data_IF_096341420257
#
_entry.id   IF_096341420257
#
_cell.length_a   1.000
_cell.length_b   1.000
_cell.length_c   1.000
_cell.angle_alpha   90.00
_cell.angle_beta   90.00
_cell.angle_gamma   90.00
#
_symmetry.space_group_name_H-M   'P 1'
#
loop_
_entity.id
_entity.type
_entity.pdbx_description
1 polymer ?
#
# COMPACT_ATOMS: atom_id res chain seq x y z
N UNK A 1 30.29 -9.07 -44.57
CA UNK A 1 29.27 -9.31 -43.37
C UNK A 1 29.86 -9.87 -42.20
N UNK A 2 29.59 -9.28 -41.23
CA UNK A 2 30.03 -9.30 -39.91
C UNK A 2 28.41 -10.03 -39.33
N UNK A 3 28.49 -11.38 -38.94
CA UNK A 3 27.25 -12.05 -38.62
C UNK A 3 27.47 -11.29 -37.02
N UNK A 4 26.06 -10.69 -36.41
CA UNK A 4 25.45 -10.28 -35.40
C UNK A 4 25.51 -11.11 -34.39
N UNK A 5 26.75 -11.77 -33.18
CA UNK A 5 26.54 -12.50 -32.61
C UNK A 5 25.33 -11.96 -31.89
N UNK A 6 24.10 -12.28 -31.42
CA UNK A 6 23.35 -12.80 -30.52
C UNK A 6 23.92 -13.76 -29.39
N UNK A 7 24.40 -12.93 -27.99
CA UNK A 7 24.57 -13.69 -27.10
C UNK A 7 23.37 -14.37 -26.24
N UNK A 8 23.11 -15.37 -26.03
CA UNK A 8 22.17 -16.05 -25.52
C UNK A 8 21.83 -15.40 -23.84
N UNK A 9 20.60 -15.62 -23.54
CA UNK A 9 20.11 -15.21 -21.96
C UNK A 9 21.09 -15.30 -20.95
N UNK A 10 21.26 -16.27 -20.55
CA UNK A 10 22.71 -16.91 -19.63
C UNK A 10 24.19 -16.06 -20.12
N UNK A 11 24.81 -16.46 -21.34
CA UNK A 11 26.38 -15.37 -21.65
C UNK A 11 25.71 -13.36 -21.56
N UNK A 12 24.10 -13.07 -21.60
CA UNK A 12 23.97 -11.93 -21.14
C UNK A 12 24.10 -11.54 -19.85
N UNK A 13 23.13 -12.99 -18.81
CA UNK A 13 23.31 -12.78 -17.90
C UNK A 13 24.85 -12.54 -16.58
N UNK A 14 25.39 -13.68 -17.46
CA UNK A 14 26.93 -13.89 -16.65
C UNK A 14 27.81 -12.42 -17.24
N UNK A 15 27.68 -11.90 -18.10
CA UNK A 15 28.86 -10.56 -19.04
C UNK A 15 28.16 -9.37 -18.30
N UNK A 16 26.72 -9.15 -17.95
CA UNK A 16 26.21 -7.72 -16.79
C UNK A 16 26.82 -8.16 -15.56
N UNK A 17 26.45 -9.14 -14.95
CA UNK A 17 26.74 -9.34 -13.85
C UNK A 17 28.54 -9.31 -13.31
N UNK A 18 28.86 -9.88 -14.17
CA UNK A 18 30.98 -9.33 -14.52
C UNK A 18 30.90 -7.45 -14.69
N UNK A 19 30.21 -6.85 -15.77
CA UNK A 19 30.07 -5.78 -15.83
C UNK A 19 29.89 -4.65 -14.92
N UNK A 20 28.45 -5.25 -13.71
CA UNK A 20 28.25 -4.23 -12.42
C UNK A 20 29.18 -4.96 -11.67
N UNK A 21 30.30 -5.30 -11.36
CA UNK A 21 31.17 -5.89 -10.12
C UNK A 21 30.28 -6.23 -9.25
N UNK A 22 29.57 -7.43 -9.85
CA UNK A 22 28.16 -8.25 -8.73
C UNK A 22 29.25 -9.17 -7.81
N UNK A 23 28.41 -8.68 -6.56
CA UNK A 23 28.95 -9.45 -5.49
C UNK A 23 27.85 -9.93 -4.55
N UNK A 24 27.88 -11.53 -4.32
CA UNK A 24 26.94 -12.11 -3.52
C UNK A 24 26.54 -11.22 -2.26
N UNK A 25 25.16 -11.41 -1.91
CA UNK A 25 24.93 -10.81 -0.47
C UNK A 25 25.40 -11.29 0.99
N UNK A 26 26.14 -12.09 1.07
CA UNK A 26 26.71 -13.40 2.06
C UNK A 26 28.11 -12.05 1.61
N UNK A 27 28.81 -12.14 1.07
CA UNK A 27 30.27 -11.81 0.61
C UNK A 27 30.29 -10.03 0.56
N UNK A 28 29.01 -9.40 0.55
CA UNK A 28 28.91 -7.70 0.27
C UNK A 28 29.15 -7.24 1.94
N UNK A 29 30.05 -6.41 2.13
CA UNK A 29 30.53 -5.23 3.14
C UNK A 29 29.68 -4.28 3.09
N UNK A 30 29.78 -3.50 4.11
CA UNK A 30 29.22 -2.08 4.25
C UNK A 30 30.09 -1.00 3.07
N UNK A 31 31.55 -0.93 2.97
CA UNK A 31 32.15 -0.82 2.19
C UNK A 31 31.63 -0.68 0.54
N UNK A 32 30.96 -1.87 -0.10
CA UNK A 32 30.25 -2.09 -1.07
C UNK A 32 28.89 -0.92 -1.22
N UNK A 33 28.13 -1.08 -0.32
CA UNK A 33 26.85 -0.36 0.15
C UNK A 33 26.69 1.46 -0.04
N UNK A 34 28.33 1.45 0.83
CA UNK A 34 28.83 2.85 0.55
C UNK A 34 28.75 3.19 -1.00
N UNK A 35 29.75 2.95 -1.53
CA UNK A 35 30.58 2.86 -3.13
C UNK A 35 29.16 3.27 -3.98
N UNK A 36 27.98 2.19 -4.17
CA UNK A 36 26.88 2.12 -5.04
C UNK A 36 26.26 3.33 -4.55
N UNK A 37 26.32 4.17 -3.11
CA UNK A 37 25.83 5.18 -2.66
C UNK A 37 24.00 4.48 -2.18
N UNK A 38 24.23 3.33 -1.34
CA UNK A 38 22.85 2.83 -0.75
C UNK A 38 21.70 3.97 -0.13
N UNK A 39 20.36 3.84 -0.62
CA UNK A 39 19.64 4.05 0.45
C UNK A 39 18.57 3.26 0.87
N UNK A 40 17.92 3.09 1.72
CA UNK A 40 16.65 2.09 2.27
C UNK A 40 15.76 2.95 3.06
N UNK A 41 14.63 2.29 3.09
CA UNK A 41 13.49 3.03 3.49
C UNK A 41 13.13 2.16 4.27
N UNK A 42 11.77 1.85 5.36
CA UNK A 42 11.58 1.25 5.86
C UNK A 42 9.99 1.44 6.15
N UNK A 43 8.65 1.03 5.68
CA UNK A 43 7.44 1.31 6.07
C UNK A 43 6.92 0.02 6.40
N UNK A 44 6.27 1.18 7.94
CA UNK A 44 5.75 -0.17 9.09
C UNK A 44 4.50 -0.01 8.90
N UNK A 45 2.91 -0.98 8.70
CA UNK A 45 1.67 -0.99 9.38
C UNK A 45 1.31 -1.92 9.97
N UNK A 46 0.43 -1.19 11.13
CA UNK A 46 0.16 -2.02 12.61
C UNK A 46 -1.34 -1.32 12.02
N UNK A 47 -2.39 -2.51 12.61
CA UNK A 47 -3.72 -2.34 13.31
C UNK A 47 -3.53 -2.29 14.37
N UNK A 48 -4.21 -1.14 15.02
CA UNK A 48 -4.28 -0.75 16.81
C UNK A 48 -5.72 -1.78 17.15
N UNK A 49 -5.73 -2.41 18.48
CA UNK A 49 -6.44 -3.11 19.04
C UNK A 49 -7.07 -2.30 19.47
N UNK A 50 -8.46 -1.76 19.11
CA UNK A 50 -9.07 -1.30 19.49
C UNK A 50 -10.84 -1.72 19.28
N UNK A 51 -11.97 -1.09 20.52
CA UNK A 51 -13.00 -1.46 20.02
C UNK A 51 -13.74 -1.04 18.56
N UNK A 52 -13.46 0.34 18.13
CA UNK A 52 -14.35 0.56 17.04
C UNK A 52 -13.18 1.18 16.42
N UNK A 53 -13.94 1.10 14.63
CA UNK A 53 -12.77 1.48 13.73
C UNK A 53 -12.95 3.77 14.31
N UNK A 54 -11.75 3.65 13.40
CA UNK A 54 -11.25 5.18 13.88
C UNK A 54 -12.04 6.46 13.36
N UNK A 55 -12.86 6.05 12.04
CA UNK A 55 -13.85 6.99 12.24
C UNK A 55 -15.88 6.67 11.81
N UNK A 56 -15.75 5.48 12.92
CA UNK A 56 -17.20 4.62 12.97
C UNK A 56 -17.46 4.01 14.39
N UNK A 57 -18.72 3.79 14.50
CA UNK A 57 -18.78 3.03 15.77
C UNK A 57 -19.11 1.28 15.93
N UNK A 58 -18.26 0.97 14.13
CA UNK A 58 -18.16 -0.70 14.08
C UNK A 58 -17.14 -1.01 14.69
N UNK A 59 -17.19 -2.15 15.13
CA UNK A 59 -16.18 -3.50 15.88
C UNK A 59 -15.05 -3.54 15.09
N UNK A 60 -13.71 -3.25 15.76
CA UNK A 60 -12.46 -4.14 15.34
C UNK A 60 -12.17 -5.43 15.48
N UNK A 61 -11.51 -6.21 14.77
CA UNK A 61 -11.02 -7.66 14.83
C UNK A 61 -11.76 -9.13 14.59
N UNK A 62 -13.09 -8.28 13.98
CA UNK A 62 -13.60 -9.01 13.27
C UNK A 62 -13.97 -9.17 11.78
N UNK A 63 -14.05 -10.48 11.28
CA UNK A 63 -12.78 -10.92 9.83
C UNK A 63 -14.44 -12.04 9.49
N UNK A 64 -14.29 -11.48 8.21
CA UNK A 64 -15.19 -12.54 7.31
C UNK A 64 -14.72 -13.17 6.51
N UNK A 65 -15.66 -14.58 6.12
CA UNK A 65 -15.22 -15.39 5.57
C UNK A 65 -15.99 -14.55 4.03
N UNK A 66 -15.38 -14.86 3.02
CA UNK A 66 -15.98 -14.30 1.56
C UNK A 66 -17.37 -14.34 1.34
N UNK A 67 -17.83 -15.60 1.64
CA UNK A 67 -19.08 -15.58 1.58
C UNK A 67 -20.00 -15.84 2.72
N UNK A 68 -19.05 -15.01 3.70
CA UNK A 68 -20.44 -14.22 4.89
C UNK A 68 -20.70 -12.96 4.81
N UNK A 69 -21.62 -12.41 4.16
CA UNK A 69 -21.78 -11.09 3.91
C UNK A 69 -23.29 -10.58 4.10
N UNK A 70 -23.86 -9.62 4.30
CA UNK A 70 -25.03 -9.44 4.59
C UNK A 70 -25.75 -8.65 3.44
N UNK A 71 -25.19 -7.88 2.66
CA UNK A 71 -25.50 -7.31 1.15
C UNK A 71 -23.94 -6.96 0.53
N UNK A 72 -24.16 -7.29 -0.99
CA UNK A 72 -23.03 -6.37 -1.67
C UNK A 72 -22.99 -5.21 -2.86
N UNK A 73 -22.80 -4.47 -2.56
CA UNK A 73 -23.01 -3.22 -3.95
C UNK A 73 -21.39 -3.08 -5.05
N UNK A 74 -22.03 -2.20 -6.02
CA UNK A 74 -21.12 -2.03 -6.76
C UNK A 74 -20.60 -0.31 -6.82
N UNK A 75 -19.29 -0.01 -6.89
CA UNK A 75 -18.46 1.00 -7.53
C UNK A 75 -17.59 0.84 -8.50
N UNK A 76 -18.04 2.13 -9.13
CA UNK A 76 -17.04 2.86 -10.03
C UNK A 76 -16.36 4.02 -9.60
N UNK A 77 -15.07 3.99 -9.59
CA UNK A 77 -13.93 5.27 -9.10
C UNK A 77 -13.71 6.03 -10.42
N UNK A 78 -14.43 7.47 -9.78
CA UNK A 78 -13.74 8.28 -10.98
C UNK A 78 -12.58 9.19 -10.81
N UNK A 79 -12.07 9.41 -11.76
CA UNK A 79 -10.87 10.81 -11.38
C UNK A 79 -11.32 12.05 -11.24
N UNK A 80 -11.23 12.87 -10.56
CA UNK A 80 -11.45 14.52 -10.47
C UNK A 80 -10.35 14.91 -10.50
N UNK A 81 -10.30 16.15 -11.35
CA UNK A 81 -9.66 17.08 -11.38
C UNK A 81 -8.90 17.28 -10.22
N UNK A 82 -7.65 18.19 -10.56
CA UNK A 82 -6.36 18.32 -9.26
C UNK A 82 -7.15 20.17 -9.17
N UNK A 83 -6.64 21.29 -8.13
CA UNK A 83 -6.36 22.33 -7.95
C UNK A 83 -6.24 22.96 -9.47
N UNK A 84 -4.92 22.18 -9.80
CA UNK A 84 -4.75 23.10 -11.22
C UNK A 84 -5.56 22.36 -12.81
N UNK A 85 -6.57 21.59 -12.37
CA UNK A 85 -6.96 21.26 -13.44
C UNK A 85 -6.78 20.43 -14.43
N UNK A 86 -5.63 19.23 -13.35
CA UNK A 86 -5.08 18.38 -14.09
C UNK A 86 -5.52 16.45 -13.32
N UNK A 87 -5.14 15.77 -14.28
CA UNK A 87 -5.60 14.73 -13.88
C UNK A 87 -4.79 13.98 -13.39
N UNK A 88 -4.55 13.15 -12.07
CA UNK A 88 -3.09 12.21 -12.09
C UNK A 88 -3.37 11.04 -12.79
N UNK A 89 -2.31 10.69 -13.00
CA UNK A 89 -1.86 9.87 -14.35
C UNK A 89 -2.24 8.49 -14.06
N UNK A 90 -1.97 8.03 -12.75
CA UNK A 90 -2.17 6.57 -12.53
C UNK A 90 -3.95 6.77 -12.34
N UNK A 91 -4.62 7.46 -11.72
CA UNK A 91 -6.19 7.52 -11.37
C UNK A 91 -6.81 7.40 -12.74
N UNK A 92 -6.09 8.49 -13.61
CA UNK A 92 -6.78 8.08 -14.94
C UNK A 92 -6.81 7.10 -15.81
N UNK A 93 -5.09 6.25 -15.50
CA UNK A 93 -4.59 4.72 -16.18
C UNK A 93 -6.32 3.53 -15.66
N UNK A 94 -6.14 3.89 -13.90
CA UNK A 94 -7.06 2.67 -13.49
C UNK A 94 -8.03 3.31 -13.67
N UNK A 95 -9.10 4.57 -14.31
CA UNK A 95 -10.45 4.59 -14.65
C UNK A 95 -10.35 4.24 -16.12
N UNK A 96 -9.44 4.04 -16.92
CA UNK A 96 -9.24 3.65 -18.09
C UNK A 96 -9.48 1.85 -18.34
N UNK A 97 -9.26 1.10 -17.11
CA UNK A 97 -9.56 0.00 -17.10
C UNK A 97 -10.80 -0.51 -16.62
N UNK A 98 -11.74 0.78 -16.97
CA UNK A 98 -13.59 0.31 -16.46
C UNK A 98 -13.77 -0.81 -15.39
N UNK A 99 -12.62 -0.62 -14.27
CA UNK A 99 -12.55 -1.88 -13.27
C UNK A 99 -14.17 -1.38 -12.05
N UNK A 100 -14.74 -2.78 -12.01
CA UNK A 100 -15.79 -2.75 -11.21
C UNK A 100 -15.41 -3.11 -9.70
N UNK A 101 -15.51 -2.58 -8.58
CA UNK A 101 -15.40 -2.21 -7.33
C UNK A 101 -16.60 -3.42 -7.07
N UNK A 102 -16.90 -4.40 -6.22
CA UNK A 102 -18.08 -5.30 -5.61
C UNK A 102 -17.28 -4.88 -3.87
N UNK A 103 -18.33 -4.40 -3.10
CA UNK A 103 -18.20 -4.66 -2.17
C UNK A 103 -18.95 -5.22 -1.29
N UNK A 104 -18.62 -6.05 -0.23
CA UNK A 104 -19.54 -7.09 0.58
C UNK A 104 -19.63 -6.56 1.84
N UNK A 105 -20.46 -6.21 2.69
CA UNK A 105 -20.62 -5.65 3.71
C UNK A 105 -21.61 -6.86 4.37
N UNK A 106 -21.09 -6.85 6.03
CA UNK A 106 -21.42 -7.47 7.06
C UNK A 106 -21.91 -6.62 7.93
N UNK A 107 -23.91 -6.88 8.43
CA UNK A 107 -24.26 -5.31 9.18
C UNK A 107 -23.28 -5.55 11.03
N UNK A 108 -23.36 -6.66 11.07
CA UNK A 108 -21.68 -7.10 12.69
C UNK A 108 -20.51 -6.10 11.94
N UNK A 109 -20.39 -5.50 11.09
CA UNK A 109 -18.89 -5.03 10.91
C UNK A 109 -19.01 -3.95 10.23
N UNK A 110 -19.48 -3.40 9.29
CA UNK A 110 -20.09 -2.21 8.86
C UNK A 110 -21.44 -1.36 8.85
N UNK A 111 -21.25 -0.23 8.63
CA UNK A 111 -22.45 0.65 8.49
C UNK A 111 -22.69 1.92 7.55
N UNK A 112 -23.04 2.30 7.43
CA UNK A 112 -23.19 3.58 6.10
C UNK A 112 -22.22 4.40 6.09
N UNK A 113 -21.48 4.39 7.01
CA UNK A 113 -20.09 5.17 6.63
C UNK A 113 -19.34 4.49 6.20
N UNK A 114 -19.14 3.08 6.28
CA UNK A 114 -18.23 2.31 5.16
C UNK A 114 -18.83 2.50 3.81
N UNK A 115 -19.97 2.41 3.42
CA UNK A 115 -20.68 1.97 2.13
C UNK A 115 -20.32 3.64 1.43
N UNK A 116 -19.75 5.04 2.61
CA UNK A 116 -19.87 6.24 1.81
C UNK A 116 -20.89 7.06 1.36
N UNK A 117 -22.10 6.36 2.39
CA UNK A 117 -23.38 6.90 2.44
C UNK A 117 -23.70 7.94 3.73
N UNK A 118 -22.61 8.33 4.22
CA UNK A 118 -22.92 8.86 5.50
C UNK A 118 -21.91 9.45 6.23
N UNK A 119 -21.45 10.73 6.04
CA UNK A 119 -20.29 11.64 7.22
C UNK A 119 -20.10 11.04 8.39
N UNK A 120 -18.52 11.23 8.00
CA UNK A 120 -17.49 10.71 8.87
C UNK A 120 -18.30 11.22 10.54
N UNK A 121 -17.81 9.93 11.58
CA UNK A 121 -17.89 10.45 12.81
C UNK A 121 -17.05 10.99 13.46
N UNK A 122 -16.94 11.16 14.97
CA UNK A 122 -16.01 11.79 15.39
C UNK A 122 -14.38 11.18 15.62
N UNK A 123 -13.28 11.30 15.54
CA UNK A 123 -12.43 9.90 15.60
C UNK A 123 -12.07 9.65 17.29
N UNK A 124 -11.86 7.78 16.96
CA UNK A 124 -11.53 6.77 17.58
C UNK A 124 -10.64 7.30 18.68
N UNK A 125 -10.97 8.27 19.85
CA UNK A 125 -9.67 8.63 21.14
C UNK A 125 -9.37 7.69 21.70
N UNK A 126 -9.36 6.34 21.51
CA UNK A 126 -8.76 5.11 21.97
C UNK A 126 -7.39 4.83 21.06
N UNK A 127 -8.00 4.61 19.47
CA UNK A 127 -7.24 4.79 18.30
C UNK A 127 -5.88 5.70 18.30
N UNK A 128 -6.02 6.82 18.83
CA UNK A 128 -5.47 8.54 18.84
C UNK A 128 -4.61 8.05 19.96
N UNK A 129 -5.04 7.78 21.34
CA UNK A 129 -4.13 7.30 22.14
C UNK A 129 -2.94 6.58 21.86
N UNK A 130 -3.42 5.28 21.36
CA UNK A 130 -2.13 4.71 20.89
C UNK A 130 -1.16 5.25 20.13
N UNK A 131 -1.84 5.87 19.05
CA UNK A 131 -1.32 6.19 17.82
C UNK A 131 0.00 7.58 18.85
N UNK A 132 -1.11 8.34 19.56
CA UNK A 132 0.27 8.87 20.43
C UNK A 132 1.39 9.04 21.29
N UNK A 133 0.81 7.42 21.87
CA UNK A 133 1.93 6.52 23.00
C UNK A 133 2.86 5.68 21.88
N UNK A 134 2.63 5.56 20.90
CA UNK A 134 3.55 4.77 19.83
C UNK A 134 4.55 5.90 19.21
N UNK A 135 3.91 7.17 19.05
CA UNK A 135 4.86 8.50 18.63
C UNK A 135 5.98 8.58 20.06
N UNK A 136 5.22 8.77 21.23
CA UNK A 136 6.45 8.85 22.31
C UNK A 136 7.28 7.52 22.14
N UNK A 137 6.83 6.78 22.39
CA UNK A 137 7.88 5.56 22.35
C UNK A 137 9.38 5.55 21.33
N UNK A 138 8.65 5.98 20.14
CA UNK A 138 9.41 6.18 19.09
C UNK A 138 10.16 7.45 19.14
N UNK A 139 10.01 8.70 20.37
CA UNK A 139 10.64 9.71 20.03
C UNK A 139 10.50 11.18 18.89
N UNK A 140 9.25 10.30 18.76
CA UNK A 140 8.38 11.40 16.83
C UNK A 140 8.21 12.61 17.77
N UNK A 141 8.60 13.70 17.50
CA UNK A 141 7.98 15.08 17.49
C UNK A 141 6.43 15.89 17.14
N UNK A 142 5.67 15.40 18.37
CA UNK A 142 4.56 15.31 18.53
C UNK A 142 3.67 16.78 19.15
#
# INVERSE_FOLDING_TARGET
MSVVKFKSPQENYESSKKAVGYICREDAKQEDYDKMGFRSGLEVHQQLAVDRKLFCYCPTGIYQKPDEYDAEFLRHMRPTLSELGTYDGAALMEYKTKKQITYRISTQTACTYEMDEAAHFAINHQALQYALRIALLYKFNI
#
